data_IF_411181012283
#
_entry.id   IF_411181012283
#
_cell.length_a   1.000
_cell.length_b   1.000
_cell.length_c   1.000
_cell.angle_alpha   90.00
_cell.angle_beta   90.00
_cell.angle_gamma   90.00
#
_symmetry.space_group_name_H-M   'P 1'
#
loop_
_entity.id
_entity.type
_entity.pdbx_description
1 polymer ?
#
# COMPACT_ATOMS: atom_id res chain seq x y z
N UNK A 1 49.07 5.10 21.30
CA UNK A 1 48.03 5.66 20.97
C UNK A 1 47.53 5.65 20.10
N UNK A 2 47.02 4.90 18.96
CA UNK A 2 46.55 5.01 18.06
C UNK A 2 45.07 5.49 17.82
N UNK A 3 44.87 6.07 17.24
CA UNK A 3 43.87 7.11 16.73
C UNK A 3 42.86 6.06 16.23
N UNK A 4 41.34 5.82 16.71
CA UNK A 4 39.83 4.90 16.25
C UNK A 4 39.93 5.38 14.75
N UNK A 5 40.47 4.82 13.76
CA UNK A 5 39.22 4.96 12.49
C UNK A 5 37.78 4.93 12.84
N UNK A 6 37.17 6.36 12.43
CA UNK A 6 36.04 6.90 12.20
C UNK A 6 35.45 6.01 11.19
N UNK A 7 34.97 4.96 11.52
CA UNK A 7 34.13 4.50 10.50
C UNK A 7 33.10 5.23 9.39
N UNK A 8 33.03 5.99 8.48
CA UNK A 8 31.85 6.90 7.96
C UNK A 8 31.09 5.83 7.72
N UNK A 9 29.90 5.80 7.86
CA UNK A 9 28.93 4.88 7.20
C UNK A 9 28.31 5.62 6.01
N UNK A 10 28.55 5.33 5.19
CA UNK A 10 28.01 5.87 3.91
C UNK A 10 26.96 5.40 3.83
N UNK A 11 25.61 6.29 4.26
CA UNK A 11 25.07 6.93 4.25
C UNK A 11 24.08 6.23 2.71
N UNK A 12 23.77 5.23 2.23
CA UNK A 12 23.53 5.07 1.42
C UNK A 12 22.09 5.74 0.60
N UNK A 13 22.06 6.60 -0.48
CA UNK A 13 21.30 7.66 -0.17
C UNK A 13 19.86 6.44 -1.21
N UNK A 14 18.89 7.00 -0.70
CA UNK A 14 17.71 6.33 -1.63
C UNK A 14 17.64 7.10 -2.94
N UNK A 15 18.29 6.29 -4.21
CA UNK A 15 17.56 6.94 -5.58
C UNK A 15 16.64 7.05 -5.83
N UNK A 16 15.88 8.08 -6.28
CA UNK A 16 14.72 8.17 -7.15
C UNK A 16 14.57 9.19 -7.82
N UNK A 17 13.19 9.00 -9.51
CA UNK A 17 13.39 9.99 -9.98
C UNK A 17 12.18 10.09 -9.95
N UNK A 18 11.18 11.19 -9.62
CA UNK A 18 9.90 11.71 -10.08
C UNK A 18 9.64 12.27 -11.55
N UNK A 19 8.64 11.34 -12.54
CA UNK A 19 8.57 12.13 -13.33
C UNK A 19 6.89 11.47 -13.57
N UNK A 20 5.90 11.88 -14.99
CA UNK A 20 4.73 11.68 -15.50
C UNK A 20 4.29 10.83 -16.47
N UNK A 21 3.26 9.14 -16.33
CA UNK A 21 3.07 8.57 -17.31
C UNK A 21 1.85 8.85 -17.81
N UNK A 22 1.99 8.94 -19.01
CA UNK A 22 0.55 8.97 -19.77
C UNK A 22 0.22 7.80 -19.92
N UNK A 23 -1.17 7.47 -19.42
CA UNK A 23 -2.28 6.68 -19.40
C UNK A 23 -3.45 6.86 -20.72
N UNK A 24 -3.68 6.44 -21.73
CA UNK A 24 -4.95 6.17 -22.77
C UNK A 24 -6.10 4.97 -22.17
N UNK A 25 -7.06 6.23 -21.50
CA UNK A 25 -7.96 4.79 -21.06
C UNK A 25 -9.17 4.38 -22.71
N UNK A 26 -9.43 3.68 -22.42
CA UNK A 26 -11.07 2.78 -23.14
C UNK A 26 -11.31 3.88 -23.82
N UNK A 27 -11.75 4.73 -22.53
CA UNK A 27 -12.91 6.16 -23.15
C UNK A 27 -11.87 6.94 -24.30
N UNK A 28 -11.12 6.97 -24.81
CA UNK A 28 -10.25 7.45 -25.53
C UNK A 28 -9.79 8.68 -24.64
N UNK A 29 -10.04 9.01 -23.21
CA UNK A 29 -9.38 10.10 -22.05
C UNK A 29 -8.13 9.76 -21.77
N UNK A 30 -7.49 10.35 -21.56
CA UNK A 30 -6.00 10.11 -21.50
C UNK A 30 -6.09 10.73 -19.58
N UNK A 31 -4.81 10.20 -18.35
CA UNK A 31 -4.77 10.39 -17.10
C UNK A 31 -3.42 10.56 -17.10
N UNK A 32 -2.79 11.25 -16.36
CA UNK A 32 -1.26 11.43 -15.61
C UNK A 32 -1.33 11.21 -14.65
N UNK A 33 -0.40 9.74 -14.20
CA UNK A 33 -0.22 9.44 -12.75
C UNK A 33 1.48 9.72 -12.60
N UNK A 34 1.60 10.20 -11.62
CA UNK A 34 3.08 10.49 -10.78
C UNK A 34 4.01 9.19 -10.99
N UNK A 35 4.94 9.16 -11.14
CA UNK A 35 5.32 7.87 -11.37
C UNK A 35 6.82 8.03 -10.27
N UNK A 36 7.13 7.24 -9.27
CA UNK A 36 8.47 7.04 -8.56
C UNK A 36 9.35 6.15 -9.51
N UNK A 37 10.09 6.21 -9.99
CA UNK A 37 11.56 5.64 -10.08
C UNK A 37 12.13 5.44 -9.19
N UNK A 38 12.24 4.16 -8.98
CA UNK A 38 13.33 3.37 -7.93
C UNK A 38 14.61 2.87 -8.24
N UNK A 39 15.41 3.03 -8.60
CA UNK A 39 17.09 2.49 -8.68
C UNK A 39 17.35 1.83 -7.28
N UNK A 40 17.09 2.30 -6.02
CA UNK A 40 17.62 1.41 -5.05
C UNK A 40 16.63 2.28 -3.88
N UNK A 41 16.08 2.06 -2.87
CA UNK A 41 15.71 1.80 -2.07
C UNK A 41 15.55 1.06 -0.72
N UNK A 42 15.91 1.58 0.49
CA UNK A 42 15.40 0.83 1.53
C UNK A 42 14.24 1.03 2.36
N UNK A 43 13.75 0.35 3.14
CA UNK A 43 12.56 0.38 3.44
C UNK A 43 12.20 -0.54 4.47
N UNK A 44 10.84 -0.69 5.34
CA UNK A 44 10.99 -1.49 6.73
C UNK A 44 9.19 -1.92 6.59
N UNK A 45 9.89 -3.39 7.09
CA UNK A 45 7.98 -3.93 7.01
C UNK A 45 7.97 -4.72 8.79
N UNK A 46 7.14 -4.58 9.55
CA UNK A 46 6.23 -4.84 10.33
C UNK A 46 5.71 -5.81 10.71
N UNK A 47 6.04 -7.10 11.25
CA UNK A 47 5.39 -8.30 11.24
C UNK A 47 5.61 -8.96 12.95
N UNK A 48 4.67 -9.97 12.75
CA UNK A 48 3.86 -10.37 14.04
C UNK A 48 5.24 -11.81 14.44
N UNK A 49 5.79 -12.41 13.39
CA UNK A 49 6.64 -13.59 12.96
C UNK A 49 8.16 -13.32 12.87
N UNK A 50 8.73 -13.82 13.40
CA UNK A 50 10.37 -13.73 13.58
C UNK A 50 11.05 -14.90 12.55
N UNK A 51 11.68 -14.36 11.55
CA UNK A 51 12.56 -15.42 10.65
C UNK A 51 11.82 -15.94 9.32
N UNK A 52 11.21 -14.78 8.68
CA UNK A 52 10.14 -15.15 7.55
C UNK A 52 11.67 -14.75 6.30
N UNK A 53 10.97 -15.81 6.02
CA UNK A 53 12.28 -16.17 4.58
C UNK A 53 11.47 -15.43 3.51
N UNK A 54 10.66 -15.44 3.06
CA UNK A 54 9.66 -14.55 2.14
C UNK A 54 8.48 -14.49 2.72
N UNK A 55 7.78 -12.90 1.53
CA UNK A 55 6.84 -12.29 2.11
C UNK A 55 5.62 -12.87 1.17
N UNK A 56 4.65 -13.15 2.04
CA UNK A 56 3.13 -13.61 1.72
C UNK A 56 2.30 -12.23 1.57
N UNK A 57 1.15 -12.06 0.65
CA UNK A 57 0.15 -11.26 0.65
C UNK A 57 -0.48 -11.47 2.22
N UNK A 58 -0.81 -10.04 2.65
CA UNK A 58 -2.08 -10.30 4.09
C UNK A 58 -3.23 -10.20 3.46
N UNK A 59 -4.29 -10.83 4.43
CA UNK A 59 -5.65 -10.55 4.49
C UNK A 59 -6.29 -8.94 4.43
N UNK A 60 -5.71 -8.31 4.99
CA UNK A 60 -6.30 -6.69 5.38
C UNK A 60 -5.27 -6.45 4.79
N UNK A 61 -6.10 -5.47 3.55
CA UNK A 61 -5.56 -4.51 2.60
C UNK A 61 -6.04 -3.13 2.55
N UNK A 62 -5.85 -2.47 2.42
CA UNK A 62 -5.92 -0.99 2.97
C UNK A 62 -6.41 -0.44 1.50
N UNK A 63 -5.22 0.07 0.94
CA UNK A 63 -5.38 0.77 -0.81
C UNK A 63 -4.82 -0.07 -2.10
N UNK A 64 -4.22 -0.88 -1.43
CA UNK A 64 -4.08 -2.53 -2.69
C UNK A 64 -3.40 -3.87 -2.37
N UNK A 65 -3.87 -4.48 -2.71
CA UNK A 65 -2.86 -5.98 -2.51
C UNK A 65 -1.65 -6.28 -2.45
N UNK A 66 -0.92 -6.59 -1.79
CA UNK A 66 0.92 -6.53 -1.66
C UNK A 66 1.29 -6.66 -0.71
N UNK A 67 2.31 -6.43 -0.36
CA UNK A 67 3.33 -6.17 0.88
C UNK A 67 3.89 -4.80 1.30
N UNK A 68 3.24 -3.96 2.42
CA UNK A 68 3.14 -3.02 2.71
C UNK A 68 4.58 -2.72 3.92
N UNK A 69 4.80 -1.47 3.22
CA UNK A 69 6.41 -0.84 3.61
C UNK A 69 6.25 0.55 3.71
N UNK A 70 7.35 0.73 4.64
CA UNK A 70 7.37 2.22 4.74
C UNK A 70 9.01 2.89 4.92
N UNK A 71 8.97 4.26 5.12
CA UNK A 71 10.54 4.23 4.97
C UNK A 71 10.72 4.71 6.62
N UNK A 72 9.79 4.39 7.58
CA UNK A 72 9.75 4.91 8.98
C UNK A 72 10.18 3.72 9.38
N UNK A 73 11.11 3.59 10.27
CA UNK A 73 11.67 2.16 11.01
C UNK A 73 10.65 2.36 12.12
N UNK A 74 10.47 3.14 12.74
CA UNK A 74 9.36 3.30 13.89
C UNK A 74 7.97 3.32 13.94
N UNK A 75 7.31 3.23 12.36
CA UNK A 75 6.13 3.07 12.16
C UNK A 75 5.91 1.83 12.00
N UNK A 76 7.06 0.84 11.27
CA UNK A 76 7.21 -0.36 11.07
C UNK A 76 7.04 -1.56 12.48
N UNK A 77 8.22 -1.17 13.63
CA UNK A 77 7.51 -1.24 14.56
C UNK A 77 6.95 -1.05 15.43
N UNK A 78 5.85 0.06 15.33
CA UNK A 78 4.32 0.00 15.62
C UNK A 78 3.56 -0.51 15.32
N UNK A 79 3.29 -0.94 13.94
CA UNK A 79 2.55 -2.07 13.66
C UNK A 79 2.89 -3.58 13.66
N UNK A 80 4.32 -3.68 13.99
CA UNK A 80 4.69 -5.12 14.91
C UNK A 80 3.90 -5.21 16.13
N UNK A 81 4.32 -4.07 16.77
CA UNK A 81 3.57 -4.66 18.19
C UNK A 81 2.19 -4.37 18.32
N UNK A 82 1.32 -3.67 17.43
CA UNK A 82 0.03 -3.25 17.55
C UNK A 82 -0.76 -5.17 17.02
N UNK A 83 0.04 -5.70 16.12
CA UNK A 83 -0.65 -7.09 15.64
C UNK A 83 0.09 -8.17 16.22
N UNK A 84 1.48 -8.01 16.91
CA UNK A 84 1.67 -8.73 18.20
C UNK A 84 0.96 -9.36 18.98
N UNK A 85 0.58 -8.61 19.86
CA UNK A 85 -0.64 -8.75 20.93
C UNK A 85 0.44 -8.89 22.09
N UNK A 86 -0.26 -10.33 22.66
CA UNK A 86 0.77 -11.06 23.18
C UNK A 86 1.53 -12.22 23.28
N UNK A 87 1.22 -13.04 22.07
CA UNK A 87 1.54 -14.54 21.38
C UNK A 87 2.24 -14.37 20.03
N UNK A 88 2.65 -12.91 19.90
CA UNK A 88 4.03 -13.01 18.43
C UNK A 88 5.46 -12.13 19.13
N UNK A 89 6.69 -12.30 18.39
CA UNK A 89 7.73 -11.78 18.77
C UNK A 89 7.53 -10.73 17.50
N UNK A 90 6.82 -9.04 17.87
CA UNK A 90 7.39 -8.07 16.52
C UNK A 90 8.46 -8.44 16.01
N UNK A 91 8.37 -8.19 15.31
CA UNK A 91 9.65 -8.02 14.60
C UNK A 91 10.10 -7.27 13.35
N UNK A 92 11.06 -6.16 13.65
CA UNK A 92 10.96 -5.05 12.05
C UNK A 92 12.04 -5.75 10.93
N UNK A 93 11.85 -5.99 9.71
CA UNK A 93 12.79 -6.28 8.61
C UNK A 93 13.25 -5.29 7.84
N UNK A 94 14.12 -4.98 7.78
CA UNK A 94 14.98 -4.42 6.74
C UNK A 94 14.60 -5.04 5.29
N UNK A 95 13.85 -4.28 4.08
CA UNK A 95 14.06 -4.80 3.11
C UNK A 95 14.64 -3.81 1.73
N UNK A 96 15.64 -4.15 0.79
CA UNK A 96 15.38 -3.80 -0.54
C UNK A 96 14.56 -3.66 -1.45
N UNK A 97 14.01 -2.76 -2.43
CA UNK A 97 13.51 -2.98 -3.31
C UNK A 97 14.57 -2.22 -4.58
N UNK A 98 14.61 -2.38 -5.97
CA UNK A 98 15.61 -1.93 -6.91
C UNK A 98 14.90 -1.90 -8.45
N UNK A 99 15.66 -1.14 -8.84
CA UNK A 99 14.97 -0.82 -10.62
C UNK A 99 13.48 -1.07 -11.04
N UNK A 100 12.53 -0.38 -10.34
CA UNK A 100 11.11 -0.23 -10.24
C UNK A 100 10.60 0.77 -10.43
N UNK A 101 8.99 0.70 -10.82
CA UNK A 101 8.27 1.92 -11.29
C UNK A 101 6.98 1.63 -10.04
N UNK A 102 6.76 2.87 -9.02
CA UNK A 102 5.53 2.55 -8.58
C UNK A 102 4.47 4.00 -8.45
N UNK A 103 3.27 3.88 -8.65
CA UNK A 103 2.41 4.95 -8.69
C UNK A 103 2.52 5.83 -7.30
N UNK A 104 3.36 7.32 -7.18
CA UNK A 104 3.16 7.94 -6.33
C UNK A 104 1.78 8.47 -6.25
N UNK A 105 1.10 8.76 -5.19
CA UNK A 105 -0.38 8.88 -4.77
C UNK A 105 -0.14 9.72 -3.45
N UNK A 106 0.60 10.35 -3.11
CA UNK A 106 0.61 11.04 -1.99
C UNK A 106 -0.32 12.17 -2.00
N UNK A 107 0.05 12.74 -3.12
CA UNK A 107 -0.80 14.40 -3.53
C UNK A 107 -2.68 13.78 -3.86
N UNK A 108 -3.08 14.95 -3.40
CA UNK A 108 -4.60 14.87 -4.07
C UNK A 108 -4.74 14.81 -5.44
N UNK A 109 -3.99 15.44 -6.13
CA UNK A 109 -3.56 15.68 -7.38
C UNK A 109 -3.70 14.71 -8.02
N UNK A 110 -2.63 13.32 -7.34
CA UNK A 110 -2.25 11.96 -8.13
C UNK A 110 -3.62 11.26 -7.65
N UNK A 111 -4.03 11.15 -6.50
CA UNK A 111 -4.86 10.19 -6.36
C UNK A 111 -6.71 10.91 -7.21
N UNK A 112 -7.00 12.05 -7.93
CA UNK A 112 -7.78 12.19 -8.46
C UNK A 112 -7.37 11.49 -9.73
N UNK A 113 -6.15 11.53 -10.07
CA UNK A 113 -6.00 11.10 -11.41
C UNK A 113 -5.82 9.29 -11.52
N UNK A 114 -5.79 8.56 -10.48
CA UNK A 114 -5.60 7.74 -9.91
C UNK A 114 -6.86 7.16 -9.84
N UNK A 115 -8.02 7.79 -9.54
CA UNK A 115 -9.64 7.73 -9.20
C UNK A 115 -10.17 7.44 -10.68
N UNK A 116 -9.87 8.81 -11.76
CA UNK A 116 -10.11 8.02 -12.85
C UNK A 116 -9.51 7.17 -13.45
N UNK A 117 -8.64 6.67 -13.81
CA UNK A 117 -7.97 5.26 -13.88
C UNK A 117 -9.10 4.21 -13.30
N UNK A 118 -8.88 4.28 -11.88
CA UNK A 118 -9.71 3.15 -11.24
C UNK A 118 -11.06 3.18 -11.46
N UNK A 119 -12.01 4.66 -11.74
CA UNK A 119 -13.40 4.46 -12.47
C UNK A 119 -13.50 3.16 -13.54
N UNK A 120 -12.60 3.74 -14.40
CA UNK A 120 -12.97 2.87 -15.68
C UNK A 120 -12.65 0.99 -15.33
N UNK A 121 -11.67 0.93 -14.13
CA UNK A 121 -10.94 -0.04 -14.17
C UNK A 121 -12.47 -0.76 -13.19
N UNK A 122 -13.36 -0.11 -12.59
CA UNK A 122 -14.56 -0.30 -11.55
C UNK A 122 -15.50 -0.79 -12.69
N UNK A 123 -16.13 -0.03 -13.60
CA UNK A 123 -17.10 -0.19 -14.64
C UNK A 123 -16.80 -1.27 -15.56
N UNK A 124 -15.34 -1.57 -15.80
CA UNK A 124 -15.12 -3.06 -16.96
C UNK A 124 -14.72 -4.11 -15.76
N UNK A 125 -14.44 -3.99 -14.73
CA UNK A 125 -14.76 -5.07 -13.66
C UNK A 125 -16.78 -5.62 -13.62
N UNK A 126 -17.40 -4.46 -13.17
CA UNK A 126 -18.72 -4.73 -13.70
C UNK A 126 -19.40 -5.55 -14.82
N UNK A 127 -18.93 -5.19 -15.70
CA UNK A 127 -18.97 -5.88 -17.07
C UNK A 127 -18.70 -7.14 -17.33
N UNK A 128 -17.57 -7.64 -16.40
CA UNK A 128 -16.57 -8.81 -17.06
C UNK A 128 -16.77 -9.72 -16.17
N UNK A 129 -16.92 -9.23 -15.09
CA UNK A 129 -16.37 -10.27 -13.69
C UNK A 129 -18.02 -10.82 -12.87
N UNK A 130 -18.14 -9.23 -12.65
CA UNK A 130 -20.03 -9.44 -11.98
C UNK A 130 -20.56 -10.54 -12.73
N UNK A 131 -20.88 -10.70 -14.25
CA UNK A 131 -21.86 -11.27 -14.11
C UNK A 131 -21.73 -13.21 -14.52
N UNK A 132 -20.09 -13.38 -14.22
CA UNK A 132 -19.30 -14.97 -14.14
C UNK A 132 -19.21 -15.09 -12.32
N UNK A 133 -19.65 -14.00 -11.17
CA UNK A 133 -19.15 -14.67 -10.44
C UNK A 133 -19.88 -15.89 -9.86
N UNK A 134 -19.75 -16.64 -9.04
CA UNK A 134 -20.16 -18.36 -8.58
C UNK A 134 -20.17 -17.93 -7.51
N UNK A 135 -21.63 -18.67 -7.30
CA UNK A 135 -21.92 -18.63 -5.67
C UNK A 135 -22.40 -20.12 -4.98
N UNK A 136 -22.81 -20.16 -3.85
CA UNK A 136 -23.30 -21.29 -3.68
C UNK A 136 -24.94 -21.93 -3.81
N UNK A 137 -25.22 -20.65 -4.12
CA UNK A 137 -26.45 -20.87 -4.59
C UNK A 137 -27.26 -19.47 -5.55
N UNK A 138 -28.00 -19.54 -6.59
CA UNK A 138 -28.30 -18.25 -7.39
C UNK A 138 -29.05 -17.22 -6.55
N UNK A 139 -30.02 -17.57 -5.57
CA UNK A 139 -30.47 -16.79 -4.78
C UNK A 139 -29.76 -15.78 -3.72
N UNK A 140 -28.44 -16.21 -3.13
CA UNK A 140 -27.38 -16.15 -2.55
C UNK A 140 -26.58 -14.99 -3.66
N UNK A 141 -26.31 -15.64 -4.98
CA UNK A 141 -25.51 -14.99 -5.67
C UNK A 141 -25.93 -13.64 -6.70
N UNK A 142 -27.46 -13.69 -7.05
CA UNK A 142 -28.12 -12.38 -7.13
C UNK A 142 -28.41 -11.71 -5.84
N UNK A 143 -27.79 -11.22 -4.29
CA UNK A 143 -27.71 -10.88 -3.49
C UNK A 143 -26.41 -10.24 -3.29
N UNK A 144 -25.80 -10.69 -3.56
CA UNK A 144 -23.79 -10.89 -3.82
C UNK A 144 -23.95 -9.64 -5.35
N UNK A 145 -24.17 -10.21 -6.17
CA UNK A 145 -23.99 -9.37 -7.34
C UNK A 145 -25.05 -7.91 -7.17
N UNK A 146 -26.21 -7.73 -6.56
CA UNK A 146 -26.79 -6.41 -6.99
C UNK A 146 -26.04 -5.49 -5.28
N UNK A 147 -25.39 -5.97 -4.46
CA UNK A 147 -24.87 -5.75 -3.70
C UNK A 147 -22.94 -4.73 -4.21
N UNK A 148 -22.28 -5.80 -4.57
CA UNK A 148 -21.59 -5.12 -5.41
C UNK A 148 -21.61 -4.28 -6.36
N UNK A 149 -22.52 -4.42 -6.89
CA UNK A 149 -23.19 -3.91 -8.25
C UNK A 149 -23.47 -1.94 -7.17
N UNK A 150 -24.21 -2.20 -6.30
CA UNK A 150 -24.42 -1.04 -5.46
C UNK A 150 -23.03 -0.14 -4.91
N UNK A 151 -22.14 -0.90 -4.42
CA UNK A 151 -21.06 -0.77 -4.29
C UNK A 151 -20.26 0.28 -5.20
N UNK A 152 -20.60 -0.44 -6.47
CA UNK A 152 -19.46 0.04 -7.81
C UNK A 152 -20.25 1.22 -8.01
N UNK A 153 -21.45 1.82 -7.80
CA UNK A 153 -22.01 2.96 -8.19
C UNK A 153 -21.99 4.12 -7.16
N UNK A 154 -21.95 3.14 -5.86
CA UNK A 154 -21.65 4.61 -5.37
C UNK A 154 -20.26 5.07 -5.10
N UNK A 155 -19.03 3.91 -5.47
CA UNK A 155 -17.59 4.80 -5.59
C UNK A 155 -17.59 5.64 -6.85
N UNK A 156 -18.11 4.75 -8.09
CA UNK A 156 -17.87 6.05 -9.11
C UNK A 156 -18.81 6.85 -9.53
N UNK A 157 -19.74 7.44 -8.19
CA UNK A 157 -20.33 8.43 -7.61
C UNK A 157 -19.65 9.27 -6.75
N UNK A 158 -19.08 8.59 -5.81
CA UNK A 158 -18.12 9.20 -5.37
C UNK A 158 -16.61 10.30 -6.25
N UNK A 159 -15.96 9.59 -6.85
CA UNK A 159 -15.08 9.93 -7.95
C UNK A 159 -15.69 11.11 -8.83
N UNK A 160 -17.07 10.80 -9.04
CA UNK A 160 -17.71 11.81 -10.05
C UNK A 160 -17.85 12.99 -9.70
N UNK A 161 -18.14 13.32 -8.63
CA UNK A 161 -18.74 14.22 -7.13
C UNK A 161 -17.19 14.86 -6.28
N UNK A 162 -15.55 14.20 -6.70
CA UNK A 162 -14.84 13.95 -6.15
C UNK A 162 -14.85 14.29 -4.54
N UNK A 163 -15.60 13.94 -3.78
CA UNK A 163 -16.36 13.47 -2.50
C UNK A 163 -15.59 12.35 -1.64
N UNK A 164 -14.59 11.86 -2.04
CA UNK A 164 -13.58 11.32 -1.06
C UNK A 164 -12.43 12.09 -0.97
N UNK A 165 -12.23 11.81 0.87
CA UNK A 165 -11.18 12.08 1.30
C UNK A 165 -9.74 11.75 1.43
N UNK A 166 -9.38 11.08 1.42
CA UNK A 166 -8.25 9.83 1.68
C UNK A 166 -8.84 8.95 0.02
N UNK A 167 -7.28 8.02 -0.32
CA UNK A 167 -7.19 7.41 -0.66
C UNK A 167 -7.90 6.37 -0.50
N UNK A 168 -7.87 5.53 1.02
CA UNK A 168 -8.67 4.22 1.32
C UNK A 168 -10.15 4.57 1.47
N UNK A 169 -10.77 5.87 0.75
CA UNK A 169 -12.66 5.53 0.70
C UNK A 169 -12.24 5.64 -0.39
N UNK A 170 -11.93 5.27 -1.57
CA UNK A 170 -11.73 4.35 -2.58
C UNK A 170 -11.52 2.96 -3.05
N UNK A 171 -10.52 3.04 -2.14
CA UNK A 171 -9.40 1.38 -1.88
C UNK A 171 -10.54 0.21 -0.84
N UNK A 172 -10.23 0.68 0.00
CA UNK A 172 -11.24 0.01 1.13
C UNK A 172 -11.97 -1.49 0.41
N UNK A 173 -11.58 -2.58 0.81
CA UNK A 173 -12.50 -3.61 -0.12
C UNK A 173 -12.21 -3.79 -1.41
N UNK A 174 -11.33 -3.08 -2.05
CA UNK A 174 -11.16 -3.46 -3.71
C UNK A 174 -9.68 -3.48 -3.85
N UNK A 175 -8.79 -3.59 -2.49
CA UNK A 175 -7.38 -3.76 -3.22
C UNK A 175 -6.64 -4.65 -4.27
N UNK A 176 -7.34 -5.68 -4.23
CA UNK A 176 -7.34 -6.74 -5.60
C UNK A 176 -7.63 -5.72 -6.88
N UNK A 177 -8.45 -5.02 -7.03
CA UNK A 177 -8.90 -4.52 -8.63
C UNK A 177 -7.84 -2.93 -8.41
N UNK A 178 -7.44 -2.34 -7.50
CA UNK A 178 -6.56 -1.57 -7.34
C UNK A 178 -5.18 -1.96 -7.69
N UNK A 179 -4.60 -2.92 -6.83
CA UNK A 179 -3.42 -3.59 -7.48
C UNK A 179 -3.60 -4.34 -9.19
N UNK A 180 -3.80 -4.86 -9.18
CA UNK A 180 -4.96 -5.15 -11.19
C UNK A 180 -4.27 -3.93 -11.61
N UNK A 181 -5.76 -3.03 -11.42
CA UNK A 181 -5.65 -1.70 -12.32
C UNK A 181 -4.34 -0.89 -12.93
N UNK A 182 -3.43 -0.64 -11.37
CA UNK A 182 -1.95 -0.15 -11.27
C UNK A 182 -0.89 -0.87 -11.89
N UNK A 183 -1.24 -3.00 -11.91
CA UNK A 183 -0.26 -3.27 -12.46
C UNK A 183 -0.18 -3.43 -13.90
N UNK A 184 -1.66 -3.41 -14.82
CA UNK A 184 -2.22 -3.15 -15.90
C UNK A 184 -1.42 -2.47 -16.84
N UNK A 185 -1.18 -1.41 -16.17
CA UNK A 185 -0.50 0.15 -16.52
C UNK A 185 0.73 0.06 -15.97
N UNK A 186 1.62 -0.90 -15.64
CA UNK A 186 3.14 -1.03 -15.71
C UNK A 186 3.69 -1.02 -14.54
N UNK A 187 3.15 -0.57 -13.48
CA UNK A 187 3.37 -0.17 -11.96
C UNK A 187 3.88 -1.39 -10.99
N UNK A 188 4.83 -1.70 -10.57
CA UNK A 188 5.16 -2.71 -9.78
C UNK A 188 4.27 -2.48 -8.09
N UNK A 189 4.23 -1.34 -7.68
CA UNK A 189 3.57 -0.89 -6.67
C UNK A 189 3.07 0.25 -6.04
N UNK A 190 2.32 0.88 -5.32
CA UNK A 190 2.12 2.24 -5.07
C UNK A 190 2.64 2.67 -3.43
N UNK A 191 2.32 3.93 -3.71
CA UNK A 191 3.24 4.77 -2.50
C UNK A 191 1.94 5.72 -1.86
N UNK A 192 1.20 5.76 -0.58
CA UNK A 192 0.75 7.34 -0.29
C UNK A 192 0.78 7.05 1.05
N UNK A 193 -0.21 8.30 1.56
CA UNK A 193 0.22 8.56 2.89
C UNK A 193 -1.06 7.92 3.69
N UNK A 194 -0.35 7.00 4.71
CA UNK A 194 -1.11 6.33 5.55
C UNK A 194 -0.90 6.69 6.80
N UNK A 195 -1.82 6.23 8.16
CA UNK A 195 -1.66 6.48 9.22
C UNK A 195 -2.52 6.67 9.67
N UNK A 196 -2.78 6.49 11.25
CA UNK A 196 -4.27 6.74 12.11
C UNK A 196 -3.95 7.08 13.76
N UNK A 197 -3.82 8.24 13.59
CA UNK A 197 -3.67 8.95 15.00
C UNK A 197 -4.67 8.87 16.18
N UNK A 198 -4.21 8.35 17.14
CA UNK A 198 -2.70 8.49 17.70
C UNK A 198 -2.22 7.57 17.90
N UNK A 199 -2.47 6.16 17.48
CA UNK A 199 -1.26 5.16 17.28
C UNK A 199 -0.57 4.98 16.68
N UNK A 200 -0.22 5.35 15.04
CA UNK A 200 0.47 5.75 14.32
C UNK A 200 0.24 7.08 13.91
N UNK A 201 1.71 8.04 13.72
CA UNK A 201 1.34 9.16 12.85
C UNK A 201 1.56 8.84 11.31
N UNK A 202 1.41 10.04 10.54
CA UNK A 202 0.97 10.05 9.42
C UNK A 202 2.27 9.46 8.62
N UNK A 203 2.41 8.63 7.82
CA UNK A 203 3.91 8.25 6.93
C UNK A 203 3.55 7.64 6.10
N UNK A 204 4.48 7.48 5.28
CA UNK A 204 4.69 6.91 3.81
C UNK A 204 4.81 5.46 3.93
N UNK A 205 3.34 5.23 3.16
CA UNK A 205 2.79 3.65 3.07
C UNK A 205 3.40 3.14 1.73
N UNK A 206 4.41 2.28 1.14
CA UNK A 206 4.54 1.75 -0.26
C UNK A 206 4.05 0.55 0.02
N UNK A 207 2.93 0.06 -1.19
CA UNK A 207 2.32 -1.20 -1.10
C UNK A 207 3.20 -1.95 -2.42
N UNK A 208 4.23 -3.26 -2.11
CA UNK A 208 4.45 -3.63 -3.11
C UNK A 208 3.55 -5.12 -3.71
N UNK A 209 3.13 -5.05 -4.94
CA UNK A 209 2.08 -5.77 -5.78
C UNK A 209 2.92 -7.62 -5.69
N UNK A 210 4.13 -7.54 -5.44
CA UNK A 210 4.53 -8.85 -5.87
C UNK A 210 6.18 -8.68 -4.62
N UNK A 211 5.85 -9.63 -4.33
CA UNK A 211 6.56 -10.00 -3.32
C UNK A 211 8.07 -10.75 -3.63
N UNK A 212 8.27 -10.95 -4.72
CA UNK A 212 9.39 -11.11 -5.11
C UNK A 212 10.21 -10.11 -5.70
N UNK A 213 9.78 -9.17 -5.74
CA UNK A 213 10.39 -7.80 -6.25
C UNK A 213 10.83 -7.05 -4.48
N UNK A 214 10.96 -7.91 -3.22
CA UNK A 214 11.57 -7.74 -2.07
C UNK A 214 12.70 -7.98 -1.87
N UNK A 215 13.58 -7.87 -1.16
CA UNK A 215 14.78 -8.26 -0.90
C UNK A 215 15.22 -7.89 0.67
N UNK A 216 14.73 -9.18 1.46
CA UNK A 216 15.20 -9.02 2.77
C UNK A 216 16.73 -8.54 2.81
N UNK A 217 17.18 -7.51 4.18
CA UNK A 217 18.16 -7.42 4.27
C UNK A 217 18.91 -7.83 5.34
N UNK A 218 17.77 -7.48 6.21
CA UNK A 218 18.11 -7.42 7.54
C UNK A 218 17.16 -7.51 8.70
N UNK A 219 17.15 -8.12 9.87
CA UNK A 219 15.69 -8.22 10.94
C UNK A 219 16.25 -8.67 12.00
N UNK A 220 15.11 -7.46 12.74
CA UNK A 220 15.57 -7.36 14.23
C UNK A 220 14.13 -7.09 15.10
N UNK A 221 14.38 -7.25 16.54
CA UNK A 221 13.25 -7.42 17.20
C UNK A 221 12.80 -5.90 17.65
N UNK A 222 11.41 -5.84 17.11
CA UNK A 222 10.83 -4.54 17.42
C UNK A 222 10.92 -4.01 18.39
N UNK A 223 11.43 -2.37 18.80
CA UNK A 223 11.32 -1.65 19.87
C UNK A 223 9.63 -1.49 20.23
N UNK A 224 9.55 -1.10 21.69
CA UNK A 224 7.95 -1.25 21.56
C UNK A 224 7.77 0.34 21.74
N UNK A 225 6.84 -0.10 20.41
CA UNK A 225 6.38 2.20 20.68
C UNK A 225 5.69 2.63 22.02
N UNK A 226 6.35 2.81 23.18
CA UNK A 226 5.64 3.48 24.12
C UNK A 226 4.29 4.05 23.81
N UNK A 227 3.41 4.17 23.93
CA UNK A 227 2.15 5.18 22.94
C UNK A 227 2.56 6.23 24.19
N UNK A 228 3.00 7.77 23.37
CA UNK A 228 2.86 8.66 24.00
C UNK A 228 1.89 8.49 25.16
N UNK A 229 2.86 8.80 26.58
CA UNK A 229 1.91 8.12 27.61
C UNK A 229 0.75 8.91 27.98
N UNK A 230 -0.03 8.46 28.63
CA UNK A 230 -0.96 8.76 29.69
C UNK A 230 -0.23 9.47 30.70
N UNK A 231 0.38 10.60 30.72
CA UNK A 231 1.01 11.22 31.94
C UNK A 231 0.09 11.50 32.03
N UNK A 232 -0.97 11.04 33.55
CA UNK A 232 -1.40 11.74 34.26
C UNK A 232 -2.84 11.04 34.62
N UNK A 233 -2.76 9.80 35.31
CA UNK A 233 -3.96 8.97 36.32
C UNK A 233 -2.74 8.36 36.90
N UNK A 234 -2.38 8.75 37.92
CA UNK A 234 -1.94 8.51 39.74
C UNK A 234 -2.99 8.92 40.14
#
# INVERSE_FOLDING_TARGET
MEDPEVQTQTTERNESSISKKEILLKSGKKVELLTLHITQMRLYHGSLVAGVTGFEEGDQQSIGRGIYLTLQKEAASGYASKRSGHDGVPTVYEVQISDLDIADLRTKEAQEEFAKLFKQSLIEWEESVLPNLKGPSDEVLGVIKEQRKEAVRELVHKIDTNTFLQLRDLTFGWADLVSTTLSNVGYKGLMSIEGEPPDIDFHDSIVMFNPLDIRTINQEKAVPVMPPGRMGEY
#
